data_IF_292709773162
#
_entry.id   IF_292709773162
#
_cell.length_a   1.000
_cell.length_b   1.000
_cell.length_c   1.000
_cell.angle_alpha   90.00
_cell.angle_beta   90.00
_cell.angle_gamma   90.00
#
_symmetry.space_group_name_H-M   'P 1'
#
loop_
_entity.id
_entity.type
_entity.pdbx_description
1 polymer ?
#
# COMPACT_ATOMS: atom_id res chain seq x y z
N UNK A 1 25.69 18.53 -20.83
CA UNK A 1 24.61 19.08 -21.54
C UNK A 1 23.45 19.57 -20.69
N UNK A 2 22.71 20.25 -20.57
CA UNK A 2 21.97 20.90 -20.09
C UNK A 2 20.73 20.81 -20.89
N UNK A 3 19.49 19.75 -20.50
CA UNK A 3 18.50 19.30 -21.06
C UNK A 3 17.42 20.95 -20.65
N UNK A 4 17.76 21.97 -20.46
CA UNK A 4 16.26 22.50 -20.21
C UNK A 4 15.60 22.96 -20.75
N UNK A 5 15.18 22.13 -22.06
CA UNK A 5 14.26 21.95 -22.99
C UNK A 5 13.46 21.13 -22.42
N UNK A 6 13.43 19.96 -21.57
CA UNK A 6 12.62 19.13 -21.04
C UNK A 6 11.31 19.75 -20.01
N UNK A 7 12.55 21.08 -19.22
CA UNK A 7 11.63 21.74 -18.06
C UNK A 7 11.15 23.11 -18.47
N UNK A 8 11.66 23.68 -18.99
CA UNK A 8 11.10 24.78 -19.29
C UNK A 8 11.07 24.97 -20.86
N UNK A 9 11.27 24.47 -21.45
CA UNK A 9 11.29 24.83 -23.06
C UNK A 9 12.09 25.55 -23.85
N UNK A 10 13.06 26.38 -23.18
CA UNK A 10 13.98 27.49 -23.04
C UNK A 10 14.88 26.81 -24.06
N UNK A 11 15.40 25.97 -24.67
CA UNK A 11 16.57 25.58 -25.23
C UNK A 11 16.22 24.94 -26.27
N UNK A 12 17.14 24.70 -27.26
CA UNK A 12 17.41 24.37 -28.77
C UNK A 12 16.56 22.90 -28.66
N UNK A 13 15.25 22.18 -28.99
CA UNK A 13 14.98 21.18 -29.60
C UNK A 13 15.74 19.95 -29.61
N UNK A 14 15.66 19.07 -29.36
CA UNK A 14 16.38 17.35 -30.41
C UNK A 14 15.50 17.48 -31.49
N UNK A 15 16.41 16.82 -32.43
CA UNK A 15 15.43 16.91 -33.88
C UNK A 15 14.04 15.45 -33.78
N UNK A 16 14.59 14.88 -33.12
CA UNK A 16 13.98 13.73 -32.73
C UNK A 16 12.44 13.82 -31.66
N UNK A 17 12.81 14.86 -30.67
CA UNK A 17 11.72 15.11 -29.97
C UNK A 17 10.78 16.24 -31.07
N UNK A 18 11.67 17.35 -31.35
CA UNK A 18 10.38 18.02 -32.38
C UNK A 18 10.14 17.27 -33.38
N UNK A 19 9.87 16.41 -33.95
CA UNK A 19 9.37 15.37 -34.56
C UNK A 19 7.75 15.05 -33.83
N UNK A 20 8.52 14.31 -33.01
CA UNK A 20 7.38 13.68 -32.03
C UNK A 20 6.59 14.76 -31.70
N UNK A 21 7.10 15.77 -30.91
CA UNK A 21 5.66 17.00 -30.42
C UNK A 21 5.13 17.30 -31.83
N UNK A 22 5.34 17.44 -33.21
CA UNK A 22 4.84 18.06 -34.09
C UNK A 22 3.88 16.65 -34.56
N UNK A 23 4.30 15.81 -34.53
CA UNK A 23 2.93 14.11 -35.10
C UNK A 23 2.11 14.29 -33.49
N UNK A 24 2.21 14.47 -32.55
CA UNK A 24 1.15 14.29 -31.26
C UNK A 24 0.26 15.88 -31.25
N UNK A 25 1.36 16.74 -31.69
CA UNK A 25 0.31 18.36 -31.80
C UNK A 25 -1.39 18.44 -32.04
N UNK A 26 -1.88 17.72 -32.97
CA UNK A 26 -3.21 17.48 -33.30
C UNK A 26 -3.93 16.95 -31.76
N UNK A 27 -3.44 15.55 -31.26
CA UNK A 27 -3.79 15.23 -30.21
C UNK A 27 -3.62 15.85 -28.58
N UNK A 28 -2.80 16.85 -29.09
CA UNK A 28 -2.86 18.00 -27.63
C UNK A 28 -4.10 18.02 -26.97
N UNK A 29 -4.50 17.88 -25.69
CA UNK A 29 -5.56 18.05 -25.21
C UNK A 29 -5.76 19.38 -24.76
N UNK A 30 -7.13 19.97 -25.03
CA UNK A 30 -7.77 21.27 -24.67
C UNK A 30 -7.43 21.58 -22.87
N UNK A 31 -6.35 21.93 -22.54
CA UNK A 31 -6.12 22.17 -21.01
C UNK A 31 -7.58 22.33 -20.29
N UNK A 32 -8.06 21.40 -19.08
CA UNK A 32 -9.32 21.33 -18.45
C UNK A 32 -9.22 22.70 -17.73
N UNK A 33 -10.00 23.88 -18.29
CA UNK A 33 -10.35 25.40 -17.71
C UNK A 33 -10.97 24.69 -15.84
N UNK A 34 -10.48 24.52 -15.17
CA UNK A 34 -11.21 24.57 -14.14
C UNK A 34 -11.92 25.39 -13.76
N UNK A 35 -13.13 24.75 -13.36
CA UNK A 35 -14.67 25.72 -13.00
C UNK A 35 -14.48 26.97 -11.96
N UNK A 36 -13.68 27.99 -11.83
CA UNK A 36 -13.67 28.66 -10.77
C UNK A 36 -15.37 29.09 -10.19
N UNK A 37 -16.14 28.06 -9.37
CA UNK A 37 -16.99 28.33 -8.94
C UNK A 37 -16.80 28.83 -7.87
N UNK A 38 -18.03 30.17 -7.53
CA UNK A 38 -17.89 31.20 -6.44
C UNK A 38 -18.50 30.55 -5.15
N UNK A 39 -17.88 30.28 -3.73
CA UNK A 39 -18.42 29.38 -2.99
C UNK A 39 -19.07 30.37 -2.21
N UNK A 40 -20.22 30.43 -2.21
CA UNK A 40 -21.03 31.04 -1.13
C UNK A 40 -21.34 30.65 -0.04
N UNK A 41 -20.24 30.81 1.04
CA UNK A 41 -20.32 30.46 2.39
C UNK A 41 -21.71 30.29 3.35
N UNK A 42 -22.50 29.48 3.03
CA UNK A 42 -23.68 29.33 4.04
C UNK A 42 -23.38 28.53 5.17
N UNK A 43 -23.36 28.93 6.41
CA UNK A 43 -22.79 28.11 7.10
C UNK A 43 -24.27 26.97 7.90
N UNK A 44 -24.20 25.96 7.50
CA UNK A 44 -25.53 25.48 7.96
C UNK A 44 -25.05 25.50 9.74
N UNK A 45 -26.85 25.58 10.51
CA UNK A 45 -26.70 25.32 11.55
C UNK A 45 -26.16 24.33 11.78
N UNK A 46 -25.87 23.08 11.10
CA UNK A 46 -25.85 21.67 11.39
C UNK A 46 -24.26 21.70 12.08
N UNK A 47 -23.39 22.77 11.67
CA UNK A 47 -21.97 22.60 11.86
C UNK A 47 -21.50 22.36 13.62
N UNK A 48 -22.90 23.22 14.17
CA UNK A 48 -22.70 23.20 15.63
C UNK A 48 -23.58 21.99 16.35
N UNK A 49 -24.18 21.06 15.54
CA UNK A 49 -24.12 19.79 16.17
C UNK A 49 -23.47 19.05 15.57
N UNK A 50 -22.89 19.12 15.07
CA UNK A 50 -21.47 17.84 14.12
C UNK A 50 -20.51 18.48 15.43
N UNK A 51 -19.81 19.34 16.11
CA UNK A 51 -18.99 19.98 16.65
C UNK A 51 -19.37 18.92 18.34
N UNK A 52 -20.64 18.96 18.90
CA UNK A 52 -20.74 18.29 19.56
C UNK A 52 -21.19 16.77 19.89
N UNK A 53 -21.16 16.16 18.41
CA UNK A 53 -21.46 15.00 18.18
C UNK A 53 -19.95 14.39 18.43
N UNK A 54 -19.15 15.34 17.44
CA UNK A 54 -17.61 14.95 17.46
C UNK A 54 -16.96 14.73 19.14
N UNK A 55 -17.59 15.48 20.27
CA UNK A 55 -16.56 15.98 21.54
C UNK A 55 -17.45 14.26 22.31
N UNK A 56 -18.07 13.92 21.84
CA UNK A 56 -19.09 12.67 22.68
C UNK A 56 -18.09 11.13 22.08
N UNK A 57 -17.83 11.16 20.51
CA UNK A 57 -16.75 10.32 19.69
C UNK A 57 -15.72 10.33 20.23
N UNK A 58 -15.07 11.05 20.15
CA UNK A 58 -14.05 12.01 21.35
C UNK A 58 -13.61 10.98 22.61
N UNK A 59 -14.81 11.08 23.31
CA UNK A 59 -14.44 10.56 24.72
C UNK A 59 -14.82 9.78 24.87
N UNK A 60 -15.50 8.90 23.50
CA UNK A 60 -15.96 7.29 23.55
C UNK A 60 -14.98 6.78 22.89
N UNK A 61 -13.88 7.38 22.08
CA UNK A 61 -12.79 6.75 21.97
C UNK A 61 -11.64 7.13 22.78
N UNK A 62 -11.34 7.76 23.58
CA UNK A 62 -10.63 7.63 24.67
C UNK A 62 -10.90 6.64 25.73
N UNK A 63 -11.98 6.30 26.07
CA UNK A 63 -12.61 5.22 27.24
C UNK A 63 -12.51 3.88 26.43
N UNK A 64 -12.53 3.60 25.10
CA UNK A 64 -12.52 2.48 24.40
C UNK A 64 -11.36 2.16 23.34
N UNK A 65 -10.86 3.10 23.33
CA UNK A 65 -9.42 2.96 22.49
C UNK A 65 -8.12 2.83 23.07
N UNK A 66 -7.98 1.69 23.74
CA UNK A 66 -6.56 0.96 24.27
C UNK A 66 -6.21 -0.09 22.91
N UNK A 67 -5.88 1.36 22.19
CA UNK A 67 -4.93 1.38 20.72
C UNK A 67 -4.41 2.74 20.61
N UNK A 68 -3.09 3.02 21.59
CA UNK A 68 -2.87 4.06 21.57
C UNK A 68 -2.04 4.19 19.95
N UNK A 69 -1.99 5.08 19.16
CA UNK A 69 -1.39 5.23 17.81
C UNK A 69 -0.05 6.43 18.31
N UNK A 70 0.75 5.89 19.22
CA UNK A 70 2.33 6.46 18.82
C UNK A 70 3.29 6.16 19.63
N UNK A 71 4.12 5.18 19.75
CA UNK A 71 5.85 5.26 20.07
C UNK A 71 6.30 4.28 18.97
N UNK A 72 7.13 5.48 18.80
CA UNK A 72 8.26 4.55 17.79
C UNK A 72 9.17 3.39 19.07
N UNK A 73 8.78 2.51 18.72
CA UNK A 73 9.16 1.04 19.24
C UNK A 73 10.93 1.02 18.85
N UNK A 74 11.64 0.89 19.86
CA UNK A 74 13.00 0.90 19.72
C UNK A 74 13.63 -0.17 18.86
N UNK A 75 14.25 0.02 18.08
CA UNK A 75 14.68 -0.72 16.29
C UNK A 75 15.52 -1.81 16.83
N UNK A 76 14.17 -2.72 17.34
CA UNK A 76 14.79 -4.36 17.70
C UNK A 76 14.87 -5.14 16.47
N UNK A 77 15.51 -5.38 16.46
CA UNK A 77 16.36 -6.12 15.13
C UNK A 77 15.54 -7.41 14.65
N UNK A 78 15.45 -6.59 13.20
CA UNK A 78 14.24 -7.63 12.37
C UNK A 78 14.37 -8.85 12.27
N UNK A 79 14.14 -9.78 13.25
CA UNK A 79 13.56 -11.43 13.24
C UNK A 79 12.06 -11.10 12.17
N UNK A 80 12.24 -11.42 11.43
CA UNK A 80 10.87 -11.71 10.84
C UNK A 80 9.59 -12.15 10.99
N UNK A 81 9.43 -11.59 11.69
CA UNK A 81 8.38 -12.24 12.38
C UNK A 81 7.03 -12.50 12.09
N UNK A 82 6.48 -13.21 11.01
CA UNK A 82 4.97 -13.08 10.28
C UNK A 82 4.18 -13.19 10.70
N UNK A 83 3.32 -12.33 11.59
CA UNK A 83 1.70 -12.57 12.30
C UNK A 83 0.76 -12.81 11.30
N UNK A 84 0.07 -13.73 12.00
CA UNK A 84 -0.75 -14.27 10.92
C UNK A 84 -2.49 -13.91 12.02
N UNK A 85 -3.17 -13.04 11.05
CA UNK A 85 -4.58 -12.72 11.75
C UNK A 85 -5.69 -13.92 10.77
N UNK A 86 -6.84 -13.94 11.34
CA UNK A 86 -7.56 -14.79 10.67
C UNK A 86 -7.65 -16.35 10.67
N UNK A 87 -6.31 -16.76 10.58
CA UNK A 87 -6.02 -18.05 10.74
C UNK A 87 -6.81 -18.79 11.75
N UNK A 88 -7.72 -19.86 12.48
CA UNK A 88 -7.63 -20.29 13.68
C UNK A 88 -6.53 -20.97 13.95
N UNK A 89 -6.55 -20.86 15.58
CA UNK A 89 -4.89 -21.44 16.24
C UNK A 89 -3.45 -21.16 15.80
N UNK A 90 -4.04 -20.18 14.86
CA UNK A 90 -2.22 -19.72 14.20
C UNK A 90 -2.16 -18.07 14.38
N UNK A 91 -1.09 -17.91 15.57
CA UNK A 91 -0.74 -16.49 15.36
C UNK A 91 0.86 -15.90 15.17
N UNK A 92 1.24 -16.36 14.71
CA UNK A 92 2.73 -16.45 13.91
C UNK A 92 3.09 -17.31 12.83
N UNK A 93 4.03 -17.31 11.57
CA UNK A 93 4.22 -18.13 11.04
C UNK A 93 5.99 -18.24 10.89
N UNK A 94 7.09 -18.99 10.51
CA UNK A 94 8.35 -19.27 10.43
C UNK A 94 8.78 -19.41 9.12
N UNK A 95 9.92 -18.90 8.84
CA UNK A 95 10.42 -19.17 8.00
C UNK A 95 10.31 -20.27 7.78
N UNK A 96 10.47 -20.88 6.29
CA UNK A 96 10.26 -22.42 5.67
C UNK A 96 8.41 -23.03 5.82
N UNK A 97 8.01 -22.07 6.67
CA UNK A 97 6.39 -22.63 6.68
C UNK A 97 5.46 -22.09 5.64
N UNK A 98 4.11 -23.08 5.69
CA UNK A 98 3.41 -22.53 4.97
C UNK A 98 2.22 -22.72 5.07
N UNK A 99 1.08 -21.41 4.88
CA UNK A 99 0.54 -20.91 5.71
C UNK A 99 -0.81 -20.87 4.21
N UNK A 100 -1.93 -21.93 4.65
CA UNK A 100 -3.13 -22.37 3.68
C UNK A 100 -4.25 -22.21 3.83
N UNK A 101 -5.19 -21.34 3.46
CA UNK A 101 -6.10 -20.67 3.30
C UNK A 101 -7.29 -21.52 3.35
N UNK A 102 -8.46 -22.08 3.90
CA UNK A 102 -9.31 -22.98 3.60
C UNK A 102 -10.16 -22.81 2.37
N UNK A 103 -10.99 -22.85 1.73
CA UNK A 103 -11.89 -22.49 0.92
C UNK A 103 -13.44 -22.28 1.62
N UNK A 104 -13.57 -23.29 2.23
CA UNK A 104 -14.98 -23.35 2.93
C UNK A 104 -14.62 -23.50 4.27
N UNK A 105 -15.53 -22.63 5.03
CA UNK A 105 -15.37 -21.84 6.29
C UNK A 105 -14.87 -20.33 6.21
N UNK A 106 -14.02 -20.01 5.65
CA UNK A 106 -13.28 -18.77 5.78
C UNK A 106 -13.70 -17.77 5.91
N UNK A 107 -14.18 -16.92 6.51
CA UNK A 107 -14.97 -16.01 6.94
C UNK A 107 -14.35 -14.44 6.19
N UNK A 108 -13.79 -14.48 6.25
CA UNK A 108 -12.25 -12.57 5.61
C UNK A 108 -11.06 -13.59 5.23
N UNK A 109 -10.37 -12.84 4.56
CA UNK A 109 -9.13 -13.57 3.70
C UNK A 109 -8.15 -13.35 5.26
N UNK A 110 -7.03 -14.78 4.99
CA UNK A 110 -6.25 -14.51 5.96
C UNK A 110 -5.09 -13.33 5.97
N UNK A 111 -4.87 -12.60 6.80
CA UNK A 111 -3.86 -11.29 6.95
C UNK A 111 -2.70 -12.00 7.66
N UNK A 112 -1.57 -11.69 6.61
CA UNK A 112 -0.25 -11.53 7.32
C UNK A 112 0.63 -10.15 7.68
N UNK A 113 0.89 -10.14 8.55
CA UNK A 113 1.92 -8.90 9.17
C UNK A 113 3.38 -8.84 8.71
N UNK A 114 4.14 -8.02 8.37
CA UNK A 114 5.81 -7.94 7.78
C UNK A 114 6.09 -7.42 8.75
N UNK A 115 6.40 -7.30 10.23
CA UNK A 115 6.67 -6.63 10.84
C UNK A 115 6.21 -5.55 10.82
N UNK A 116 7.38 -4.22 10.71
CA UNK A 116 7.00 -3.10 10.06
C UNK A 116 6.34 -2.45 8.11
N UNK A 117 6.81 -3.42 8.08
CA UNK A 117 7.22 -3.11 6.34
C UNK A 117 5.73 -3.12 5.43
N UNK A 118 4.51 -3.97 6.24
CA UNK A 118 2.77 -3.67 5.55
C UNK A 118 2.29 -5.30 5.76
N UNK A 119 1.57 -5.59 4.93
CA UNK A 119 0.67 -6.58 4.95
C UNK A 119 0.19 -7.22 4.19
N UNK A 120 -0.04 -8.36 3.93
CA UNK A 120 -0.17 -9.81 2.74
C UNK A 120 -1.63 -10.12 3.47
N UNK A 121 -2.76 -9.73 2.22
CA UNK A 121 -3.99 -10.52 2.71
C UNK A 121 -4.01 -11.59 1.51
N UNK A 122 -4.56 -12.79 2.32
CA UNK A 122 -4.63 -14.40 1.05
C UNK A 122 -6.30 -14.71 1.28
N UNK A 123 -6.43 -14.44 -0.38
CA UNK A 123 -7.87 -14.61 -0.36
C UNK A 123 -8.15 -16.86 -0.10
N UNK A 124 -9.63 -16.78 0.08
CA UNK A 124 -9.25 -18.41 0.54
C UNK A 124 -9.23 -19.38 -0.54
N UNK A 125 -9.10 -20.38 -0.76
CA UNK A 125 -8.18 -21.59 -1.56
C UNK A 125 -6.44 -21.04 -1.78
N UNK A 126 -5.93 -19.51 -1.11
CA UNK A 126 -4.76 -19.56 -1.52
C UNK A 126 -3.24 -20.16 -0.78
N UNK A 127 -2.41 -20.74 -1.27
CA UNK A 127 -1.40 -21.20 -0.46
C UNK A 127 0.08 -20.29 -0.67
N UNK A 128 0.63 -20.31 0.74
CA UNK A 128 1.65 -18.73 0.64
C UNK A 128 2.94 -19.91 1.39
N UNK A 129 4.20 -19.75 0.97
CA UNK A 129 5.00 -20.24 1.79
C UNK A 129 5.97 -18.70 2.02
N UNK A 130 6.24 -18.97 3.06
CA UNK A 130 7.45 -18.20 3.69
C UNK A 130 8.59 -18.46 3.64
N UNK A 131 9.64 -18.07 2.91
CA UNK A 131 10.82 -18.95 2.39
C UNK A 131 11.73 -18.30 3.63
N UNK A 132 13.04 -19.30 3.62
CA UNK A 132 14.16 -19.22 4.28
C UNK A 132 15.22 -18.45 3.50
N UNK A 133 15.05 -17.09 3.34
CA UNK A 133 16.05 -16.25 2.46
C UNK A 133 17.26 -15.42 3.56
N UNK A 134 18.32 -16.57 3.97
CA UNK A 134 19.80 -16.22 4.25
C UNK A 134 19.71 -14.48 4.55
N UNK A 135 19.18 -13.64 3.75
CA UNK A 135 19.15 -12.46 3.67
C UNK A 135 17.73 -11.90 4.71
N UNK A 136 17.99 -10.53 5.08
CA UNK A 136 17.40 -10.61 6.52
C UNK A 136 16.07 -9.87 5.59
N UNK A 137 15.39 -10.32 5.15
CA UNK A 137 14.74 -9.52 4.05
C UNK A 137 13.31 -10.76 3.79
N UNK A 138 12.41 -10.25 3.87
CA UNK A 138 10.81 -10.82 3.76
C UNK A 138 10.50 -11.34 2.18
N UNK A 139 10.83 -12.85 1.98
CA UNK A 139 10.68 -13.24 0.68
C UNK A 139 9.40 -14.24 0.78
N UNK A 140 8.70 -13.62 0.21
CA UNK A 140 7.24 -14.76 0.22
C UNK A 140 7.05 -16.05 -1.48
N UNK A 141 6.56 -16.79 -1.35
CA UNK A 141 6.30 -17.54 -2.62
C UNK A 141 4.69 -18.11 -2.37
N UNK A 142 3.73 -17.31 -3.07
CA UNK A 142 2.55 -17.88 -3.43
C UNK A 142 2.47 -18.69 -4.95
N UNK A 143 2.25 -19.69 -4.15
CA UNK A 143 2.08 -21.32 -4.84
C UNK A 143 0.77 -21.30 -5.70
N UNK A 144 0.12 -20.76 -4.70
CA UNK A 144 -1.71 -20.98 -5.58
C UNK A 144 -2.56 -19.83 -4.54
N UNK A 145 -3.06 -19.31 -5.82
CA UNK A 145 -4.50 -18.85 -5.03
C UNK A 145 -4.09 -17.19 -5.49
N UNK A 146 -4.95 -16.18 -4.52
CA UNK A 146 -4.32 -14.64 -4.97
C UNK A 146 -4.29 -13.99 -3.39
N UNK A 147 -3.32 -13.18 -3.62
CA UNK A 147 -2.25 -12.53 -2.51
C UNK A 147 -2.71 -11.22 -3.01
N UNK A 148 -2.98 -10.22 -1.44
CA UNK A 148 -3.09 -8.64 -2.58
C UNK A 148 -2.22 -7.83 -0.84
N UNK A 149 -1.11 -6.89 -1.80
CA UNK A 149 -0.14 -6.40 -0.70
C UNK A 149 -0.39 -5.37 -0.43
N UNK A 150 -0.08 -4.62 0.81
CA UNK A 150 0.07 -3.12 0.90
C UNK A 150 1.42 -3.13 1.75
N UNK A 151 2.24 -2.33 1.05
CA UNK A 151 3.89 -2.39 1.86
C UNK A 151 3.97 -0.62 1.53
N UNK A 152 4.44 -0.59 3.01
CA UNK A 152 5.04 1.22 2.97
C UNK A 152 6.47 1.04 2.20
N UNK A 153 6.20 2.34 1.91
CA UNK A 153 7.90 3.17 1.03
C UNK A 153 8.94 2.89 1.67
N UNK A 154 9.13 2.77 2.84
CA UNK A 154 10.13 2.41 3.62
C UNK A 154 10.31 0.70 3.78
N UNK A 155 11.45 0.38 3.00
CA UNK A 155 12.24 -0.90 3.16
C UNK A 155 11.32 -1.75 1.99
N UNK A 156 10.58 -0.99 1.17
CA UNK A 156 10.10 -1.72 0.05
C UNK A 156 10.13 -2.45 -0.53
N UNK A 157 11.79 -1.76 -1.16
CA UNK A 157 12.88 -3.03 -2.36
C UNK A 157 13.07 -4.59 -1.64
N UNK A 158 12.65 -4.38 -0.55
CA UNK A 158 13.30 -5.31 0.71
C UNK A 158 12.27 -6.88 0.17
N UNK A 159 11.17 -6.51 -0.02
CA UNK A 159 9.27 -6.63 -0.24
C UNK A 159 9.74 -7.73 -1.54
N UNK A 160 9.36 -8.83 -1.46
CA UNK A 160 9.87 -10.09 -2.79
C UNK A 160 8.43 -11.05 -2.46
N UNK A 161 7.68 -11.36 -3.58
CA UNK A 161 6.76 -11.85 -3.68
C UNK A 161 6.87 -12.58 -4.88
N UNK A 162 7.41 -13.95 -4.58
CA UNK A 162 7.21 -14.77 -5.89
C UNK A 162 5.91 -15.52 -6.47
N UNK A 163 5.91 -16.41 -7.39
CA UNK A 163 4.96 -17.25 -7.77
C UNK A 163 5.33 -18.05 -9.08
N UNK A 164 4.91 -18.84 -9.43
CA UNK A 164 4.85 -19.62 -10.83
C UNK A 164 5.10 -19.18 -11.66
N UNK A 165 4.77 -17.61 -12.10
CA UNK A 165 4.60 -16.87 -13.37
C UNK A 165 5.38 -15.65 -12.95
N UNK A 166 5.92 -15.57 -11.93
CA UNK A 166 7.46 -14.93 -11.66
C UNK A 166 7.48 -13.86 -10.55
N UNK A 167 7.95 -13.40 -10.43
CA UNK A 167 8.82 -12.11 -9.39
C UNK A 167 7.82 -10.96 -9.27
N UNK A 168 7.85 -10.57 -8.23
CA UNK A 168 7.10 -9.00 -8.10
C UNK A 168 7.81 -8.83 -6.82
N UNK A 169 8.72 -7.58 -7.44
CA UNK A 169 9.23 -6.85 -6.37
C UNK A 169 8.45 -5.52 -5.92
N UNK A 170 8.62 -5.38 -5.04
CA UNK A 170 7.27 -3.67 -4.57
C UNK A 170 8.41 -2.69 -4.09
N UNK A 171 7.64 -1.41 -4.61
CA UNK A 171 8.82 0.20 -4.23
C UNK A 171 7.82 0.98 -3.25
N UNK A 172 6.68 0.05 -2.95
CA UNK A 172 5.76 0.91 -1.97
C UNK A 172 4.62 1.29 -2.03
N UNK A 173 3.66 -0.22 -2.52
CA UNK A 173 2.19 -0.20 -3.14
C UNK A 173 1.71 -0.69 -2.87
N UNK A 174 0.39 -0.70 -3.33
CA UNK A 174 -0.56 -1.71 -3.14
C UNK A 174 -0.76 -2.52 -4.63
N UNK A 175 -0.75 -3.52 -4.97
CA UNK A 175 -0.99 -4.71 -5.79
C UNK A 175 -1.96 -6.28 -5.29
#
# INVERSE_FOLDING_TARGET
MTDDYLWDRGGEPDPEVQELEDLLRPLRGKGHREPTAPVRRLWPRWIAAAVAASLLIGLGLHFFGDDEPGQPTPRTSVGAGYLVEGLAGRSSVRPGETITVPKKGARSGTRLLIGDLGRVELDPGSRLRVLDDDHELPSLFLAHGRAQAVIGPEGAERFRLGSPAGLSVDMGCAY
#
